data_IF_504630628392
#
_entry.id   IF_504630628392
#
_cell.length_a   1.000
_cell.length_b   1.000
_cell.length_c   1.000
_cell.angle_alpha   90.00
_cell.angle_beta   90.00
_cell.angle_gamma   90.00
#
_symmetry.space_group_name_H-M   'P 1'
#
loop_
_entity.id
_entity.type
_entity.pdbx_description
1 polymer ?
#
# COMPACT_ATOMS: atom_id res chain seq x y z
N UNK A 1 -22.31 9.96 0.00
CA UNK A 1 -20.97 10.95 0.15
C UNK A 1 -19.97 10.82 -0.54
N UNK A 2 -19.70 11.98 -0.40
CA UNK A 2 -18.40 12.69 -1.22
C UNK A 2 -17.01 12.74 -1.03
N UNK A 3 -15.96 12.31 -0.80
CA UNK A 3 -14.80 12.27 0.33
C UNK A 3 -13.81 13.24 -0.49
N UNK A 4 -12.97 14.08 -0.52
CA UNK A 4 -11.86 14.78 -1.43
C UNK A 4 -10.73 14.19 -0.18
N UNK A 5 -9.77 13.07 -1.08
CA UNK A 5 -8.79 12.21 -0.40
C UNK A 5 -7.19 13.00 -0.63
N UNK A 6 -6.66 13.44 -0.06
CA UNK A 6 -5.16 13.54 -0.36
C UNK A 6 -4.13 12.47 0.44
N UNK A 7 -3.00 11.94 -0.39
CA UNK A 7 -2.10 11.40 -0.26
C UNK A 7 -0.90 12.05 -0.22
N UNK A 8 0.52 12.13 0.48
CA UNK A 8 1.99 12.27 0.57
C UNK A 8 2.78 11.76 1.19
N UNK A 9 2.39 10.75 1.47
CA UNK A 9 3.05 9.54 2.71
C UNK A 9 4.71 9.80 1.99
N UNK A 10 5.03 9.51 0.67
CA UNK A 10 6.38 9.13 0.07
C UNK A 10 6.92 10.10 -0.78
N UNK A 11 7.05 9.62 -2.10
CA UNK A 11 7.30 10.03 -3.36
C UNK A 11 6.16 10.69 -3.94
N UNK A 12 5.06 9.98 -3.60
CA UNK A 12 3.69 10.32 -4.40
C UNK A 12 3.23 11.42 -3.88
N UNK A 13 2.23 12.57 -4.66
CA UNK A 13 1.36 13.51 -4.62
C UNK A 13 0.54 13.30 -5.44
N UNK A 14 -0.98 12.98 -3.88
CA UNK A 14 -2.13 12.03 -5.33
C UNK A 14 -2.99 13.27 -4.46
N UNK A 15 -4.00 13.40 -5.25
CA UNK A 15 -5.56 13.81 -4.57
C UNK A 15 -6.60 12.75 -5.88
N UNK A 16 -7.93 12.51 -4.80
CA UNK A 16 -8.85 12.17 -5.70
C UNK A 16 -10.48 12.40 -5.27
N UNK A 17 -11.34 11.95 -5.96
CA UNK A 17 -12.58 12.18 -5.04
C UNK A 17 -13.33 10.88 -5.56
N UNK A 18 -14.15 10.54 -4.01
CA UNK A 18 -14.30 8.95 -3.91
C UNK A 18 -15.96 9.43 -3.19
N UNK A 19 -16.83 8.46 -3.87
CA UNK A 19 -18.24 8.59 -3.75
C UNK A 19 -18.31 7.31 -2.58
N UNK A 20 -19.18 7.38 -1.50
CA UNK A 20 -19.74 6.35 -0.95
C UNK A 20 -18.96 5.72 -0.02
N UNK A 21 -17.59 5.88 -0.16
CA UNK A 21 -16.17 4.75 -0.22
C UNK A 21 -16.22 3.76 -0.55
N UNK A 22 -16.43 3.60 -1.80
CA UNK A 22 -16.58 2.47 -2.73
C UNK A 22 -16.45 2.93 -4.19
N UNK A 23 -16.88 4.16 -4.91
CA UNK A 23 -16.90 4.55 -6.13
C UNK A 23 -15.84 5.69 -6.54
N UNK A 24 -14.23 5.36 -6.66
CA UNK A 24 -13.47 6.31 -7.54
C UNK A 24 -14.14 7.44 -8.88
N UNK A 25 -14.11 8.42 -8.65
CA UNK A 25 -14.62 9.23 -9.38
C UNK A 25 -13.64 10.01 -10.56
N UNK A 26 -13.08 10.61 -9.75
CA UNK A 26 -11.59 10.55 -10.07
C UNK A 26 -10.20 10.83 -9.22
N UNK A 27 -9.01 10.38 -9.74
CA UNK A 27 -7.90 10.58 -9.48
C UNK A 27 -6.81 10.94 -10.27
N UNK A 28 -6.03 12.03 -9.53
CA UNK A 28 -4.64 12.38 -10.00
C UNK A 28 -3.33 11.83 -8.96
N UNK A 29 -2.25 11.74 -9.95
CA UNK A 29 -0.85 11.19 -9.34
C UNK A 29 0.19 11.86 -10.09
N UNK A 30 1.16 12.55 -9.02
CA UNK A 30 2.18 13.01 -9.70
C UNK A 30 3.33 12.60 -8.58
N UNK A 31 4.59 12.07 -9.35
CA UNK A 31 5.48 11.25 -8.80
C UNK A 31 6.55 11.84 -8.95
N UNK A 32 7.63 11.76 -7.58
CA UNK A 32 8.64 12.01 -8.13
C UNK A 32 9.62 10.65 -8.16
N UNK A 33 9.44 10.00 -8.33
CA UNK A 33 10.39 8.55 -8.94
C UNK A 33 11.80 8.65 -9.52
N UNK A 34 11.71 9.34 -10.64
CA UNK A 34 12.40 10.14 -11.51
C UNK A 34 13.87 10.61 -10.89
N UNK A 35 13.59 11.41 -9.62
CA UNK A 35 14.72 12.28 -9.08
C UNK A 35 15.27 11.00 -8.07
N UNK A 36 14.59 10.15 -7.69
CA UNK A 36 15.00 9.57 -6.66
C UNK A 36 15.63 8.27 -7.19
N UNK A 37 15.32 7.96 -8.69
CA UNK A 37 16.52 6.83 -9.56
C UNK A 37 17.76 7.62 -9.82
N UNK A 38 17.72 8.29 -9.72
CA UNK A 38 19.13 9.23 -9.81
C UNK A 38 19.89 9.59 -8.64
N UNK A 39 19.41 9.52 -7.30
CA UNK A 39 20.05 9.13 -5.87
C UNK A 39 20.22 7.85 -5.85
N UNK A 40 19.53 6.99 -6.78
CA UNK A 40 19.53 5.78 -6.00
C UNK A 40 18.81 4.93 -4.09
N UNK A 41 17.97 6.21 -4.25
CA UNK A 41 17.16 5.99 -3.41
C UNK A 41 16.50 7.27 -2.85
N UNK A 42 15.26 7.37 -2.16
CA UNK A 42 14.44 8.34 -1.32
C UNK A 42 15.23 9.28 -0.80
N UNK A 43 15.26 10.90 -0.85
CA UNK A 43 15.84 11.91 -0.66
C UNK A 43 14.48 12.62 0.04
N UNK A 44 14.53 12.60 1.25
CA UNK A 44 13.00 13.00 2.05
C UNK A 44 12.81 14.66 1.88
N UNK A 45 14.10 15.37 1.82
CA UNK A 45 14.00 16.97 1.61
C UNK A 45 13.80 17.37 0.14
N UNK A 46 14.19 16.27 -0.49
CA UNK A 46 13.70 16.27 -2.13
C UNK A 46 12.36 15.90 -2.58
N UNK A 47 12.19 15.04 -2.11
CA UNK A 47 10.52 14.39 -1.84
C UNK A 47 9.54 15.62 -1.66
N UNK A 48 9.66 16.46 -0.51
CA UNK A 48 9.25 17.26 0.36
C UNK A 48 9.12 18.53 -0.40
N UNK A 49 9.78 18.62 -0.89
CA UNK A 49 10.16 19.88 -2.30
C UNK A 49 9.25 19.66 -3.25
N UNK A 50 9.28 18.65 -3.64
CA UNK A 50 8.55 18.02 -4.87
C UNK A 50 7.56 18.18 -4.83
N UNK A 51 6.75 17.83 -3.70
CA UNK A 51 5.50 18.12 -3.45
C UNK A 51 4.99 18.84 -2.81
N UNK A 52 5.58 19.79 -2.16
CA UNK A 52 5.30 21.35 -2.10
C UNK A 52 5.31 22.01 -3.78
N UNK A 53 5.33 21.78 -5.08
CA UNK A 53 5.39 22.31 -6.27
C UNK A 53 4.20 21.68 -6.93
N UNK A 54 3.90 20.09 -6.33
CA UNK A 54 2.55 19.65 -7.12
C UNK A 54 1.38 19.77 -6.43
N UNK A 55 1.48 20.16 -5.01
CA UNK A 55 0.38 19.99 -4.19
C UNK A 55 -0.83 20.19 -4.78
N UNK A 56 -0.41 21.91 -5.29
CA UNK A 56 -1.51 22.37 -5.71
C UNK A 56 -1.99 22.65 -6.87
N UNK A 57 -1.19 22.00 -8.13
CA UNK A 57 -1.79 21.46 -9.08
C UNK A 57 -2.26 20.49 -9.23
N UNK A 58 -1.82 19.20 -8.49
CA UNK A 58 -3.03 17.90 -8.46
C UNK A 58 -3.97 18.06 -7.42
N UNK A 59 -4.27 19.13 -6.43
CA UNK A 59 -5.33 19.39 -6.35
C UNK A 59 -6.41 20.11 -7.57
N UNK A 60 -5.80 20.73 -8.15
CA UNK A 60 -6.28 22.14 -9.06
C UNK A 60 -7.01 21.04 -10.30
N UNK A 61 -6.27 20.08 -10.65
CA UNK A 61 -6.37 19.22 -11.68
C UNK A 61 -7.35 18.40 -11.56
N UNK A 62 -7.88 17.83 -9.58
CA UNK A 62 -8.59 16.65 -9.31
C UNK A 62 -9.71 17.16 -10.02
N UNK A 63 -10.08 18.33 -9.19
CA UNK A 63 -11.30 19.59 -8.88
C UNK A 63 -11.44 20.01 -10.71
N UNK A 64 -10.89 19.69 -11.81
CA UNK A 64 -11.28 20.22 -13.06
C UNK A 64 -11.87 18.75 -13.17
N UNK A 65 -10.99 17.98 -13.21
CA UNK A 65 -11.50 16.43 -13.86
C UNK A 65 -12.96 16.34 -13.29
N UNK A 66 -12.69 16.19 -11.60
CA UNK A 66 -14.81 16.11 -11.02
C UNK A 66 -15.59 17.04 -11.38
N UNK A 67 -15.36 18.14 -12.18
CA UNK A 67 -16.09 19.07 -12.98
C UNK A 67 -16.70 18.79 -14.39
N UNK A 68 -15.29 18.12 -14.96
CA UNK A 68 -16.11 17.47 -16.62
C UNK A 68 -17.17 16.24 -16.19
N UNK A 69 -16.13 15.42 -15.15
CA UNK A 69 -17.47 14.33 -14.96
C UNK A 69 -18.73 14.60 -14.45
N UNK A 70 -19.14 15.59 -13.68
CA UNK A 70 -20.34 16.31 -13.44
C UNK A 70 -21.06 16.98 -14.45
N UNK A 71 -20.54 17.33 -15.24
CA UNK A 71 -20.71 18.24 -16.38
C UNK A 71 -20.95 19.59 -15.70
N UNK A 72 -20.21 20.23 -14.87
CA UNK A 72 -20.91 21.46 -14.05
C UNK A 72 -19.77 22.66 -15.04
N UNK A 73 -20.35 23.56 -14.86
CA UNK A 73 -20.22 24.55 -15.36
C UNK A 73 -18.48 25.44 -14.57
N UNK A 74 -18.70 25.70 -13.44
CA UNK A 74 -17.80 26.58 -12.29
C UNK A 74 -17.00 25.48 -11.58
N UNK A 75 -15.91 25.32 -10.74
CA UNK A 75 -15.46 24.74 -10.05
C UNK A 75 -16.30 24.99 -8.74
N UNK A 76 -16.71 26.46 -8.38
CA UNK A 76 -17.40 26.32 -6.91
C UNK A 76 -19.08 25.38 -7.36
N UNK A 77 -19.05 25.02 -8.05
CA UNK A 77 -20.00 23.78 -7.85
C UNK A 77 -19.62 22.34 -7.58
N UNK A 78 -18.56 21.98 -8.28
CA UNK A 78 -17.38 20.79 -7.61
C UNK A 78 -17.83 21.22 -5.97
N UNK A 79 -16.89 22.40 -5.65
CA UNK A 79 -16.94 22.23 -3.84
C UNK A 79 -17.81 22.33 -2.74
N UNK A 80 -19.01 22.50 -3.45
CA UNK A 80 -20.48 22.13 -2.73
C UNK A 80 -20.52 20.87 -2.52
N UNK A 81 -20.10 19.93 -3.45
CA UNK A 81 -20.29 18.26 -3.11
C UNK A 81 -19.35 17.71 -2.46
N UNK A 82 -18.26 18.44 -2.17
CA UNK A 82 -17.39 17.80 -1.24
C UNK A 82 -17.70 17.59 0.23
N UNK A 83 -18.32 16.90 0.98
CA UNK A 83 -18.70 16.26 2.66
C UNK A 83 -17.92 16.41 3.43
N UNK A 84 -16.11 15.88 2.86
CA UNK A 84 -15.19 15.85 4.15
C UNK A 84 -13.91 15.93 3.13
N UNK A 85 -12.80 16.31 3.82
CA UNK A 85 -11.51 16.00 3.47
C UNK A 85 -10.56 15.06 4.15
N UNK A 86 -9.93 13.94 3.36
CA UNK A 86 -9.29 12.99 3.84
C UNK A 86 -7.80 13.39 3.87
N UNK A 87 -6.82 13.11 4.44
CA UNK A 87 -5.42 13.27 4.54
C UNK A 87 -4.90 12.14 5.67
N UNK A 88 -3.61 11.55 4.33
CA UNK A 88 -2.41 10.67 5.19
C UNK A 88 -2.13 11.40 6.98
N UNK A 89 -2.44 10.76 7.30
CA UNK A 89 -1.29 11.53 8.76
C UNK A 89 -0.44 10.98 9.55
N UNK A 90 0.07 9.53 8.12
CA UNK A 90 1.37 8.77 8.99
C UNK A 90 1.05 7.25 8.18
N UNK A 91 2.02 6.34 8.49
CA UNK A 91 3.62 6.42 9.11
C UNK A 91 3.71 7.20 7.35
N UNK A 92 4.77 7.75 7.60
CA UNK A 92 5.55 8.46 6.48
C UNK A 92 6.88 9.02 6.49
N UNK A 93 7.27 10.19 5.26
CA UNK A 93 8.57 10.99 5.32
C UNK A 93 7.69 12.19 5.95
N UNK A 94 8.17 12.56 7.32
CA UNK A 94 7.69 14.04 7.89
C UNK A 94 7.05 15.20 7.20
N UNK A 95 8.69 15.46 6.45
CA UNK A 95 8.44 16.72 5.62
C UNK A 95 7.50 16.57 4.57
N UNK A 96 7.18 14.90 3.52
CA UNK A 96 5.82 14.91 2.95
C UNK A 96 4.60 14.97 3.67
N UNK A 97 4.57 14.03 4.69
CA UNK A 97 3.64 14.03 5.28
C UNK A 97 2.76 15.44 5.60
N UNK A 98 3.44 16.51 6.22
CA UNK A 98 3.20 18.20 6.18
C UNK A 98 2.63 18.55 5.59
N UNK A 99 3.29 18.46 4.21
CA UNK A 99 2.92 19.44 2.84
C UNK A 99 0.73 18.80 2.89
N UNK A 100 1.02 17.52 2.69
CA UNK A 100 -0.26 17.01 2.78
C UNK A 100 -1.40 17.49 3.67
N UNK A 101 -0.80 17.41 4.93
CA UNK A 101 -1.89 17.67 6.34
C UNK A 101 -1.80 19.13 5.79
N UNK A 102 -1.08 20.42 6.11
CA UNK A 102 -1.25 21.92 6.06
C UNK A 102 -2.29 21.97 4.52
N UNK A 103 -1.67 21.43 3.42
CA UNK A 103 -2.74 21.67 2.58
C UNK A 103 -4.36 21.01 2.36
N UNK A 104 -4.48 19.68 2.93
CA UNK A 104 -5.54 19.70 3.19
C UNK A 104 -6.43 20.40 4.55
N UNK A 105 -5.19 20.80 5.82
CA UNK A 105 -6.25 22.20 6.40
C UNK A 105 -6.67 22.86 6.06
N UNK A 106 -5.72 23.74 4.71
CA UNK A 106 -6.19 25.06 4.00
C UNK A 106 -7.89 24.58 3.22
N UNK A 107 -7.26 23.59 2.92
CA UNK A 107 -8.90 22.80 1.97
C UNK A 107 -9.75 23.02 2.43
N UNK A 108 -10.16 22.61 3.44
CA UNK A 108 -11.01 22.26 4.55
C UNK A 108 -11.65 23.57 5.25
N UNK A 109 -10.57 24.51 5.71
CA UNK A 109 -10.93 25.84 5.86
C UNK A 109 -12.07 26.40 4.91
N UNK A 110 -11.04 26.08 3.57
CA UNK A 110 -11.74 26.98 2.42
C UNK A 110 -12.81 26.67 2.00
N UNK A 111 -13.46 24.90 2.19
CA UNK A 111 -14.41 24.46 1.71
C UNK A 111 -15.41 24.48 2.90
N UNK A 112 -14.95 24.84 4.02
CA UNK A 112 -15.86 24.64 5.47
C UNK A 112 -16.22 23.44 5.76
N UNK A 113 -15.26 22.20 5.43
CA UNK A 113 -15.95 20.90 5.46
C UNK A 113 -14.89 20.49 6.50
N UNK A 114 -15.51 19.40 7.38
CA UNK A 114 -14.68 18.61 7.97
C UNK A 114 -13.50 17.80 7.55
N UNK A 115 -12.31 17.37 8.25
CA UNK A 115 -11.35 16.59 7.76
C UNK A 115 -10.72 15.59 8.56
N UNK A 116 -10.61 14.42 7.75
CA UNK A 116 -10.74 13.43 8.73
C UNK A 116 -8.85 12.80 8.55
N UNK A 117 -8.32 12.27 9.39
CA UNK A 117 -6.78 11.96 9.42
C UNK A 117 -7.11 10.51 9.48
N UNK A 118 -6.21 10.27 8.14
CA UNK A 118 -5.88 8.93 8.08
C UNK A 118 -4.62 7.94 7.76
N UNK A 119 -4.47 6.28 8.34
CA UNK A 119 -2.92 6.23 8.48
C UNK A 119 -3.28 5.25 7.04
N UNK A 120 -2.07 5.72 6.85
CA UNK A 120 -1.81 4.93 5.47
C UNK A 120 -1.59 3.94 5.15
N UNK A 121 -0.86 3.35 5.95
CA UNK A 121 -1.52 1.10 6.17
C UNK A 121 -2.81 1.03 6.27
N UNK A 122 -3.76 1.61 6.80
CA UNK A 122 -4.98 1.27 7.04
C UNK A 122 -5.57 1.68 5.27
N UNK A 123 -5.41 2.95 4.62
CA UNK A 123 -5.92 3.20 3.59
C UNK A 123 -5.50 1.73 2.34
N UNK A 124 -4.05 1.33 2.30
CA UNK A 124 -3.83 0.31 1.27
C UNK A 124 -5.03 -1.01 1.87
N UNK A 125 -5.15 -1.14 3.24
CA UNK A 125 -6.58 -2.31 3.32
C UNK A 125 -7.41 -1.97 2.53
N UNK A 126 -8.38 -0.75 2.46
CA UNK A 126 -9.02 -0.06 1.97
C UNK A 126 -9.09 -0.21 0.33
N UNK A 127 -8.08 -0.21 -0.34
CA UNK A 127 -7.73 -0.07 -1.71
C UNK A 127 -9.02 -1.36 -1.67
N UNK A 128 -9.22 -2.60 -1.29
CA UNK A 128 -10.10 -3.38 -1.51
C UNK A 128 -11.64 -3.42 -1.91
N UNK A 129 -11.98 -2.06 -1.27
CA UNK A 129 -13.11 -1.96 -1.24
C UNK A 129 -14.09 -1.32 -2.41
N UNK A 130 -12.73 -0.72 -3.22
CA UNK A 130 -13.04 0.59 -4.07
C UNK A 130 -13.62 -0.63 -5.37
N UNK A 131 -14.58 0.15 -6.39
CA UNK A 131 -15.45 -0.67 -7.08
C UNK A 131 -15.12 -0.12 -8.61
N UNK A 132 -14.90 -0.77 -9.60
CA UNK A 132 -15.06 -0.28 -11.17
C UNK A 132 -16.58 0.51 -10.87
N UNK A 133 -17.52 0.12 -10.43
CA UNK A 133 -19.10 0.18 -10.21
C UNK A 133 -19.59 0.65 -9.28
N UNK A 134 -20.39 1.67 -9.12
CA UNK A 134 -21.02 2.14 -8.07
C UNK A 134 -22.13 0.88 -7.74
N UNK A 135 -22.83 0.56 -8.63
CA UNK A 135 -23.69 -0.29 -8.48
C UNK A 135 -23.56 -1.89 -8.23
N UNK A 136 -22.12 -2.04 -8.23
CA UNK A 136 -21.54 -3.46 -7.85
C UNK A 136 -20.37 -3.07 -6.96
N UNK A 137 -20.59 -3.17 -6.16
CA UNK A 137 -19.62 -2.41 -5.01
C UNK A 137 -18.94 -4.22 -4.13
N UNK A 138 -17.75 -4.36 -4.26
CA UNK A 138 -16.98 -5.47 -3.78
C UNK A 138 -17.93 -6.00 -2.26
N UNK A 139 -18.52 -7.39 -2.82
CA UNK A 139 -18.79 -7.91 -1.43
C UNK A 139 -17.99 -8.69 -0.59
N UNK A 140 -17.39 -7.92 0.24
CA UNK A 140 -16.29 -8.21 1.40
C UNK A 140 -16.92 -8.63 2.69
N UNK A 141 -16.87 -9.74 3.01
CA UNK A 141 -17.93 -10.14 4.53
C UNK A 141 -16.55 -9.81 5.83
N UNK A 142 -17.02 -9.54 6.79
CA UNK A 142 -16.05 -9.79 7.94
C UNK A 142 -16.76 -11.31 8.45
N UNK A 143 -16.15 -11.45 9.44
CA UNK A 143 -14.92 -11.05 9.84
C UNK A 143 -13.60 -11.40 8.93
N UNK A 144 -12.42 -10.79 8.72
CA UNK A 144 -11.19 -10.76 7.41
C UNK A 144 -9.89 -10.70 8.19
N UNK A 145 -8.80 -11.52 7.58
CA UNK A 145 -7.52 -11.25 7.32
C UNK A 145 -7.25 -10.18 6.38
N UNK A 146 -6.37 -9.42 6.72
CA UNK A 146 -5.54 -8.44 5.86
C UNK A 146 -4.01 -8.94 5.70
N UNK A 147 -3.72 -9.01 5.27
CA UNK A 147 -1.77 -9.30 4.58
C UNK A 147 -1.86 -7.99 3.54
N UNK A 148 -0.83 -6.90 4.59
CA UNK A 148 -0.09 -6.07 4.11
C UNK A 148 1.12 -5.87 3.61
N UNK A 149 1.74 -5.87 2.82
CA UNK A 149 2.84 -6.03 2.18
C UNK A 149 3.20 -4.98 1.10
N UNK A 150 4.09 -3.93 1.97
CA UNK A 150 4.40 -2.36 0.92
C UNK A 150 6.24 -2.95 0.63
N UNK A 151 6.49 -1.32 0.86
CA UNK A 151 8.06 -1.34 0.59
C UNK A 151 8.67 -1.22 2.01
N UNK A 152 7.86 -0.33 3.42
CA UNK A 152 8.02 -0.55 4.59
C UNK A 152 7.25 -1.25 5.29
N UNK A 153 6.53 -2.39 5.36
CA UNK A 153 5.74 -2.76 6.11
C UNK A 153 5.30 -4.07 5.74
N UNK A 154 5.05 -5.16 6.50
CA UNK A 154 5.09 -6.51 6.36
C UNK A 154 4.11 -7.33 7.24
N UNK A 155 2.57 -6.52 7.57
CA UNK A 155 1.85 -6.77 8.07
C UNK A 155 0.62 -7.99 8.25
N UNK A 156 0.13 -8.86 9.03
CA UNK A 156 -1.09 -9.28 9.15
C UNK A 156 -2.14 -8.89 10.36
N UNK A 157 -3.28 -8.49 10.21
CA UNK A 157 -4.29 -7.86 10.38
C UNK A 157 -5.92 -8.71 10.86
N UNK A 158 -6.21 -8.68 11.93
CA UNK A 158 -7.47 -9.49 11.77
C UNK A 158 -8.45 -8.31 11.99
N UNK A 159 -9.69 -8.58 11.14
CA UNK A 159 -10.27 -6.99 10.94
C UNK A 159 -12.23 -7.74 11.21
N UNK A 160 -12.14 -7.27 12.56
CA UNK A 160 -13.68 -7.98 12.95
C UNK A 160 -15.13 -7.11 12.35
N UNK A 161 -14.73 -6.35 11.78
CA UNK A 161 -15.58 -4.64 11.16
C UNK A 161 -14.69 -4.01 10.73
N UNK A 162 -15.31 -2.89 10.36
CA UNK A 162 -15.16 -1.77 9.95
C UNK A 162 -14.40 -0.97 11.05
N UNK A 163 -13.21 -0.34 11.19
CA UNK A 163 -11.99 0.56 12.45
C UNK A 163 -12.32 -0.63 13.45
N UNK A 164 -12.58 -1.92 13.86
CA UNK A 164 -12.56 -2.65 14.50
C UNK A 164 -11.22 -3.64 14.33
N UNK A 165 -10.03 -3.80 14.29
CA UNK A 165 -8.81 -4.45 13.96
C UNK A 165 -8.30 -4.64 15.18
N UNK A 166 -7.31 -5.99 15.05
CA UNK A 166 -6.18 -6.79 15.91
C UNK A 166 -5.04 -7.24 14.94
N UNK A 167 -4.11 -5.98 15.59
CA UNK A 167 -2.83 -6.86 15.12
C UNK A 167 -2.22 -7.92 15.53
N UNK A 168 -1.81 -8.56 14.44
CA UNK A 168 -1.54 -10.45 14.76
C UNK A 168 0.11 -10.36 14.63
N UNK A 169 0.76 -10.37 13.92
CA UNK A 169 2.10 -10.01 13.83
C UNK A 169 2.35 -9.05 12.50
N UNK A 170 4.03 -9.06 12.38
CA UNK A 170 4.99 -8.44 11.47
C UNK A 170 5.94 -8.75 11.07
N UNK A 171 6.61 -8.11 10.32
CA UNK A 171 8.38 -8.13 10.01
C UNK A 171 8.67 -7.47 11.42
N UNK A 172 10.44 -8.80 11.91
CA UNK A 172 10.99 -8.14 12.70
C UNK A 172 11.67 -7.14 12.33
N UNK A 173 12.08 -7.08 11.29
CA UNK A 173 13.26 -6.35 10.77
C UNK A 173 12.91 -5.54 9.25
N UNK A 174 13.85 -6.36 7.88
CA UNK A 174 13.59 -5.05 6.83
C UNK A 174 11.66 -6.23 6.43
N UNK A 175 11.00 -5.15 5.60
CA UNK A 175 10.22 -5.47 5.22
C UNK A 175 10.05 -5.92 3.84
N UNK A 176 9.25 -6.60 3.72
CA UNK A 176 9.03 -7.64 2.08
C UNK A 176 9.87 -6.79 1.10
N UNK A 177 8.97 -5.85 0.64
CA UNK A 177 9.29 -4.84 -0.41
C UNK A 177 10.58 -4.44 -0.33
N UNK A 178 10.96 -3.98 0.96
CA UNK A 178 13.01 -3.43 0.85
C UNK A 178 13.45 -4.81 1.12
N UNK A 179 13.38 -5.92 1.03
CA UNK A 179 14.19 -6.44 0.93
C UNK A 179 14.18 -7.37 -0.97
N UNK A 180 13.08 -7.11 -1.15
CA UNK A 180 13.26 -7.20 -3.08
C UNK A 180 13.74 -6.40 -3.30
N UNK A 181 14.13 -5.16 -3.21
CA UNK A 181 14.70 -3.83 -3.48
C UNK A 181 15.86 -4.21 -3.34
N UNK A 182 16.75 -4.22 -2.28
CA UNK A 182 18.20 -4.68 -1.42
C UNK A 182 18.55 -5.86 -2.41
N UNK A 183 17.67 -6.86 -2.89
CA UNK A 183 18.03 -8.22 -3.65
C UNK A 183 18.27 -7.77 -5.18
N UNK A 184 17.26 -6.88 -5.53
CA UNK A 184 17.64 -6.35 -6.78
C UNK A 184 18.61 -5.65 -7.40
N UNK A 185 18.92 -4.86 -5.95
CA UNK A 185 20.39 -4.28 -6.10
C UNK A 185 21.77 -4.88 -6.58
N UNK A 186 21.53 -6.12 -5.22
CA UNK A 186 22.34 -6.93 -5.50
C UNK A 186 22.77 -7.78 -6.48
N UNK A 187 21.91 -7.91 -6.94
CA UNK A 187 21.58 -8.88 -8.37
C UNK A 187 21.91 -7.43 -9.49
N UNK A 188 22.28 -6.61 -9.91
CA UNK A 188 22.59 -5.67 -10.19
C UNK A 188 21.13 -5.12 -11.41
N UNK A 189 19.96 -5.59 -11.13
CA UNK A 189 19.30 -5.50 -11.80
C UNK A 189 18.59 -4.00 -11.35
N UNK A 190 18.63 -3.10 -10.61
CA UNK A 190 18.04 -2.16 -9.98
C UNK A 190 18.69 -0.95 -9.29
N UNK A 191 18.71 0.51 -9.19
CA UNK A 191 19.32 0.90 -8.19
C UNK A 191 18.36 1.50 -7.30
N UNK A 192 16.96 1.56 -7.88
CA UNK A 192 16.25 1.67 -6.68
C UNK A 192 14.25 1.16 -7.45
N UNK A 193 13.25 0.64 -6.67
CA UNK A 193 12.60 0.53 -6.61
C UNK A 193 12.69 -0.88 -7.42
N UNK A 194 13.59 -1.78 -7.23
CA UNK A 194 13.90 -3.10 -7.88
C UNK A 194 12.59 -4.24 -7.43
N UNK A 195 12.10 -4.20 -7.10
CA UNK A 195 11.52 -5.48 -6.44
C UNK A 195 10.54 -6.09 -7.95
N UNK A 196 9.57 -5.24 -9.23
CA UNK A 196 8.97 -5.69 -10.23
C UNK A 196 9.86 -6.13 -10.94
N UNK A 197 11.37 -5.11 -11.19
CA UNK A 197 12.31 -5.87 -12.08
C UNK A 197 13.02 -7.46 -11.45
N UNK A 198 12.79 -7.68 -10.33
CA UNK A 198 13.40 -8.99 -9.78
C UNK A 198 12.08 -9.72 -9.62
N UNK A 199 11.45 -9.92 -9.77
CA UNK A 199 10.06 -10.77 -10.05
C UNK A 199 10.16 -10.93 -11.52
N UNK A 200 10.02 -9.97 -12.75
CA UNK A 200 10.15 -10.12 -13.92
C UNK A 200 11.32 -10.93 -14.17
N UNK A 201 12.42 -10.85 -13.99
CA UNK A 201 13.45 -11.59 -13.65
C UNK A 201 13.64 -12.98 -13.01
N UNK A 202 13.04 -13.40 -12.46
CA UNK A 202 12.53 -14.86 -11.44
C UNK A 202 11.57 -15.53 -12.55
N UNK A 203 10.81 -14.55 -13.51
CA UNK A 203 9.34 -15.19 -14.47
C UNK A 203 9.93 -15.68 -15.48
N UNK A 204 11.58 -15.47 -15.85
CA UNK A 204 12.28 -15.79 -16.91
C UNK A 204 13.10 -17.59 -16.82
N UNK A 205 13.05 -17.82 -15.36
CA UNK A 205 13.81 -19.39 -14.77
C UNK A 205 13.07 -20.03 -15.91
N UNK A 206 13.59 -20.85 -16.68
CA UNK A 206 12.92 -21.68 -17.35
C UNK A 206 13.53 -23.13 -16.05
N UNK A 207 15.18 -23.21 -15.61
CA UNK A 207 15.39 -24.24 -14.88
C UNK A 207 16.05 -23.55 -13.45
N UNK A 208 15.26 -23.77 -12.04
CA UNK A 208 15.38 -23.41 -11.53
C UNK A 208 16.88 -23.83 -10.55
N UNK A 209 17.99 -23.76 -10.92
CA UNK A 209 19.27 -24.43 -10.28
C UNK A 209 19.91 -24.18 -8.41
N UNK A 210 18.89 -23.03 -8.13
CA UNK A 210 19.13 -22.78 -6.85
C UNK A 210 18.31 -22.87 -5.80
N UNK A 211 17.26 -23.78 -6.56
CA UNK A 211 16.07 -24.27 -5.88
C UNK A 211 16.38 -24.68 -4.68
N UNK A 212 15.64 -24.25 -3.16
CA UNK A 212 16.00 -25.03 -1.89
C UNK A 212 17.18 -24.82 -1.47
N UNK A 213 18.18 -23.50 -2.16
CA UNK A 213 19.40 -23.04 -1.28
C UNK A 213 19.12 -21.88 -0.37
N UNK A 214 17.75 -21.27 -0.54
CA UNK A 214 17.39 -19.94 0.49
C UNK A 214 16.64 -20.59 1.74
N UNK A 215 17.00 -19.96 2.95
CA UNK A 215 16.43 -20.15 4.25
C UNK A 215 14.84 -19.59 3.87
N UNK A 216 13.89 -20.37 4.49
CA UNK A 216 12.32 -19.35 4.79
C UNK A 216 12.10 -19.32 5.92
N UNK A 217 12.45 -18.06 6.91
CA UNK A 217 12.64 -17.64 7.79
C UNK A 217 11.32 -17.49 8.20
N UNK A 218 11.14 -17.66 9.90
CA UNK A 218 10.28 -18.15 10.44
C UNK A 218 8.89 -19.02 10.37
N UNK A 219 9.17 -19.38 9.24
CA UNK A 219 8.07 -19.86 8.81
C UNK A 219 7.31 -21.25 9.59
N UNK A 220 7.63 -22.38 10.27
CA UNK A 220 7.57 -22.64 11.07
C UNK A 220 7.24 -22.88 12.55
N UNK A 221 7.61 -21.65 13.54
CA UNK A 221 7.32 -21.43 14.16
C UNK A 221 6.05 -20.51 14.47
N UNK A 222 5.69 -20.52 15.73
CA UNK A 222 4.12 -20.16 16.00
C UNK A 222 3.55 -19.33 16.54
N UNK A 223 3.85 -17.97 15.21
CA UNK A 223 3.09 -16.49 15.72
C UNK A 223 3.04 -16.45 14.27
N UNK A 224 2.71 -14.78 14.25
CA UNK A 224 2.51 -14.49 12.73
C UNK A 224 3.45 -13.50 12.21
N UNK A 225 4.85 -13.50 12.98
CA UNK A 225 6.00 -12.83 12.86
C UNK A 225 6.55 -13.07 11.65
N UNK A 226 7.30 -11.85 10.91
CA UNK A 226 8.12 -12.36 9.28
C UNK A 226 9.51 -11.83 9.84
N UNK A 227 10.88 -12.80 8.87
CA UNK A 227 11.75 -11.90 9.55
C UNK A 227 12.95 -12.01 7.63
N UNK A 228 12.91 -11.34 7.17
CA UNK A 228 13.35 -11.34 6.15
C UNK A 228 14.81 -10.40 5.84
N UNK A 229 15.65 -10.51 6.77
CA UNK A 229 17.21 -9.48 6.80
C UNK A 229 17.97 -10.98 6.96
N UNK A 230 18.04 -12.14 7.53
CA UNK A 230 18.71 -13.26 7.17
C UNK A 230 18.49 -14.01 5.79
N UNK A 231 17.63 -13.72 5.20
CA UNK A 231 17.16 -14.16 4.13
C UNK A 231 17.52 -13.44 2.90
N UNK A 232 17.95 -12.32 2.78
CA UNK A 232 18.92 -11.25 2.36
C UNK A 232 20.38 -11.31 2.51
N UNK A 233 20.84 -12.27 3.48
CA UNK A 233 22.26 -12.15 3.60
C UNK A 233 22.51 -13.42 3.03
N UNK A 234 21.53 -14.66 3.10
CA UNK A 234 22.06 -15.82 1.98
C UNK A 234 21.68 -15.52 1.39
N UNK A 235 21.13 -14.74 0.63
CA UNK A 235 21.25 -14.46 -0.94
C UNK A 235 22.37 -13.58 -1.32
N UNK A 236 22.92 -12.45 -0.37
CA UNK A 236 24.11 -12.40 -0.78
C UNK A 236 25.27 -13.34 -0.73
N UNK A 237 25.41 -14.27 -0.06
CA UNK A 237 26.20 -15.19 0.09
C UNK A 237 26.11 -16.09 -1.54
N UNK A 238 24.73 -16.31 -1.47
CA UNK A 238 24.60 -17.51 -2.52
C UNK A 238 25.19 -16.81 -3.65
N UNK A 239 24.83 -15.61 -4.09
CA UNK A 239 25.44 -14.67 -5.40
C UNK A 239 26.97 -14.49 -5.37
N UNK A 240 27.39 -14.31 -4.38
CA UNK A 240 29.20 -14.49 -4.38
C UNK A 240 29.45 -15.94 -4.11
N UNK A 241 29.02 -16.81 -4.52
CA UNK A 241 29.89 -18.13 -5.00
C UNK A 241 29.88 -18.28 -6.48
N UNK A 242 29.10 -17.10 -7.27
CA UNK A 242 29.25 -17.31 -8.52
C UNK A 242 28.68 -18.74 -9.44
N UNK A 243 28.09 -19.07 -8.40
CA UNK A 243 27.91 -20.64 -9.38
C UNK A 243 26.23 -20.85 -9.58
N UNK A 244 25.47 -19.66 -9.36
CA UNK A 244 24.16 -19.88 -10.13
C UNK A 244 23.76 -18.15 -11.03
N UNK A 245 23.00 -19.23 -11.78
CA UNK A 245 22.61 -17.73 -12.72
C UNK A 245 21.57 -16.98 -12.00
N UNK A 246 21.62 -15.64 -12.17
CA UNK A 246 20.44 -14.49 -11.48
C UNK A 246 19.24 -14.75 -11.82
N UNK A 247 18.87 -15.19 -13.06
CA UNK A 247 17.43 -15.61 -13.20
C UNK A 247 17.10 -16.81 -12.00
N UNK A 248 17.96 -17.58 -11.91
CA UNK A 248 17.73 -18.63 -10.83
C UNK A 248 17.90 -17.84 -9.22
N UNK A 249 18.92 -17.34 -8.45
CA UNK A 249 18.71 -16.28 -7.33
C UNK A 249 17.72 -16.09 -7.48
N UNK A 250 17.16 -14.70 -8.58
CA UNK A 250 15.74 -13.95 -8.30
C UNK A 250 14.54 -15.35 -8.19
N UNK A 251 14.33 -16.00 -8.80
CA UNK A 251 13.76 -16.80 -8.60
C UNK A 251 13.70 -18.07 -7.19
N UNK A 252 13.96 -17.85 -6.70
CA UNK A 252 14.59 -18.74 -5.45
C UNK A 252 14.75 -17.66 -3.94
N UNK A 253 14.60 -16.79 -4.60
CA UNK A 253 14.19 -15.44 -3.50
C UNK A 253 12.91 -15.01 -3.62
N UNK A 254 12.33 -14.89 -4.90
CA UNK A 254 11.00 -14.84 -4.75
C UNK A 254 10.15 -16.03 -4.14
N UNK A 255 10.41 -17.21 -4.70
CA UNK A 255 9.85 -18.55 -4.30
C UNK A 255 10.01 -18.74 -2.43
N UNK A 256 11.08 -18.41 -1.96
CA UNK A 256 11.24 -18.29 -0.40
C UNK A 256 10.41 -16.96 0.28
N UNK A 257 10.23 -16.11 -0.27
CA UNK A 257 9.44 -14.91 0.36
C UNK A 257 7.59 -15.39 0.14
N UNK A 258 7.50 -15.78 -1.08
CA UNK A 258 5.85 -16.13 -0.97
C UNK A 258 5.69 -17.38 -0.50
N UNK A 259 6.69 -18.26 -0.54
CA UNK A 259 6.48 -19.40 0.77
C UNK A 259 6.41 -19.43 1.82
N UNK A 260 6.64 -17.87 2.68
CA UNK A 260 6.84 -17.58 4.13
C UNK A 260 5.11 -17.14 3.81
N UNK A 261 5.33 -15.87 3.07
CA UNK A 261 3.89 -14.76 3.17
C UNK A 261 2.69 -15.98 2.62
N UNK A 262 2.40 -16.83 2.66
CA UNK A 262 1.21 -17.75 1.74
C UNK A 262 0.96 -18.42 3.22
N UNK A 263 2.20 -19.18 3.82
CA UNK A 263 1.64 -20.16 4.61
C UNK A 263 1.73 -19.40 6.30
N UNK A 264 2.14 -18.21 6.87
CA UNK A 264 2.23 -17.48 7.86
C UNK A 264 0.28 -16.77 7.79
N UNK A 265 -0.12 -16.30 6.40
CA UNK A 265 -1.30 -15.27 6.16
C UNK A 265 -2.25 -16.77 5.99
N UNK A 266 -2.15 -18.29 5.87
CA UNK A 266 -3.28 -19.11 5.79
C UNK A 266 -3.44 -19.83 7.26
N UNK A 267 -2.32 -19.85 8.07
CA UNK A 267 -2.34 -20.39 9.56
C UNK A 267 -3.34 -18.83 10.10
N UNK A 268 -2.66 -17.78 9.71
CA UNK A 268 -3.72 -16.81 10.20
C UNK A 268 -5.58 -16.76 9.81
N UNK A 269 -5.52 -17.39 8.58
CA UNK A 269 -6.86 -17.90 7.90
C UNK A 269 -7.60 -18.93 8.95
N UNK A 270 -7.03 -19.93 8.78
CA UNK A 270 -7.41 -21.15 9.53
C UNK A 270 -7.43 -20.96 11.21
N UNK A 271 -6.42 -20.21 11.97
CA UNK A 271 -6.84 -20.30 12.95
C UNK A 271 -7.94 -19.32 13.58
N UNK A 272 -8.09 -18.36 12.98
CA UNK A 272 -9.31 -17.19 13.02
C UNK A 272 -10.56 -17.57 12.21
N UNK A 273 -10.61 -18.55 11.62
CA UNK A 273 -11.69 -19.24 10.75
C UNK A 273 -12.53 -18.21 10.07
N UNK A 274 -11.41 -17.33 9.38
CA UNK A 274 -12.07 -16.17 8.36
C UNK A 274 -12.58 -16.71 6.97
N UNK A 275 -13.14 -16.15 5.97
CA UNK A 275 -14.07 -16.46 4.65
C UNK A 275 -13.64 -15.85 3.95
N UNK A 276 -12.71 -14.47 3.95
CA UNK A 276 -12.40 -13.53 3.64
C UNK A 276 -10.75 -13.02 3.85
N UNK A 277 -9.68 -13.37 2.56
CA UNK A 277 -8.14 -12.46 2.94
C UNK A 277 -8.55 -11.29 2.13
N UNK A 278 -8.08 -10.35 2.73
CA UNK A 278 -7.44 -8.95 1.80
C UNK A 278 -5.60 -8.76 1.72
N UNK A 279 -5.51 -8.60 0.35
CA UNK A 279 -4.06 -8.60 0.22
C UNK A 279 -4.21 -6.62 0.27
N UNK A 280 -2.82 -6.26 0.63
CA UNK A 280 -2.62 -4.67 0.60
C UNK A 280 -1.47 -4.17 0.31
N UNK A 281 -1.15 -3.15 -0.45
CA UNK A 281 0.25 -2.39 -0.29
C UNK A 281 1.37 -2.79 -1.71
N UNK A 282 1.77 -2.22 -2.05
CA UNK A 282 2.81 -2.56 -3.50
C UNK A 282 3.11 -3.87 -3.79
N UNK A 283 3.67 -4.60 -2.37
CA UNK A 283 4.15 -6.42 -3.21
C UNK A 283 2.74 -7.13 -3.19
N UNK A 284 1.56 -6.45 -3.40
CA UNK A 284 0.33 -7.13 -3.48
C UNK A 284 0.06 -7.29 -4.90
N UNK A 285 0.72 -6.71 -5.43
CA UNK A 285 1.40 -6.14 -7.32
C UNK A 285 1.98 -7.61 -7.57
N UNK A 286 2.52 -9.01 -6.89
CA UNK A 286 3.29 -9.63 -6.83
C UNK A 286 2.94 -10.76 -7.72
N UNK A 287 2.69 -11.08 -9.01
CA UNK A 287 2.05 -12.14 -9.71
C UNK A 287 2.07 -13.73 -9.04
N UNK A 288 3.17 -13.92 -8.61
CA UNK A 288 3.80 -14.81 -8.08
C UNK A 288 3.04 -15.04 -6.54
N UNK A 289 2.82 -14.59 -5.99
CA UNK A 289 2.61 -14.15 -4.83
C UNK A 289 0.57 -14.38 -4.60
N UNK A 290 0.33 -13.13 -5.85
CA UNK A 290 -1.70 -13.73 -5.70
C UNK A 290 -1.83 -14.95 -6.50
N UNK A 291 -1.22 -15.35 -7.11
CA UNK A 291 -1.00 -16.79 -7.72
C UNK A 291 -1.14 -17.76 -6.68
N UNK A 292 -0.52 -18.07 -5.88
CA UNK A 292 -0.29 -18.74 -4.66
C UNK A 292 -0.95 -18.83 -3.92
N UNK A 293 -1.56 -17.13 -3.23
CA UNK A 293 -2.66 -16.70 -2.33
C UNK A 293 -3.92 -17.16 -2.63
N UNK A 294 -4.43 -17.12 -4.24
CA UNK A 294 -5.62 -17.53 -4.89
C UNK A 294 -5.71 -19.04 -4.81
N UNK A 295 -4.44 -20.13 -5.01
CA UNK A 295 -4.68 -21.66 -5.05
C UNK A 295 -4.80 -21.88 -3.63
N UNK A 296 -4.09 -21.13 -2.60
CA UNK A 296 -4.33 -22.10 -1.10
C UNK A 296 -5.55 -21.20 -0.60
N UNK A 297 -6.11 -20.29 -0.79
CA UNK A 297 -7.30 -19.86 -0.36
C UNK A 297 -8.65 -20.76 -1.41
N UNK A 298 -8.10 -20.38 -2.52
CA UNK A 298 -9.22 -22.02 -3.09
C UNK A 298 -9.46 -23.07 -2.61
N UNK A 299 -8.81 -23.96 -1.69
CA UNK A 299 -8.73 -24.93 -1.12
C UNK A 299 -9.47 -24.74 0.24
N UNK A 300 -9.74 -23.61 0.67
CA UNK A 300 -10.04 -23.91 1.88
C UNK A 300 -11.63 -22.69 1.37
N UNK A 301 -11.89 -22.76 0.80
CA UNK A 301 -12.79 -21.77 0.25
C UNK A 301 -13.32 -20.12 0.76
N UNK A 302 -11.78 -19.34 0.77
CA UNK A 302 -11.32 -18.29 1.46
C UNK A 302 -11.94 -17.22 -0.31
N UNK A 303 -12.34 -16.21 0.28
CA UNK A 303 -13.10 -15.09 -0.90
C UNK A 303 -11.30 -14.45 -0.83
N UNK A 304 -10.78 -14.13 -1.70
CA UNK A 304 -9.26 -13.39 -1.80
C UNK A 304 -9.95 -11.93 -2.47
N UNK A 305 -9.66 -11.04 -1.74
CA UNK A 305 -9.75 -9.39 -2.27
C UNK A 305 -8.39 -8.74 -2.63
N UNK A 306 -8.43 -8.91 -4.09
CA UNK A 306 -6.57 -7.70 -4.03
C UNK A 306 -7.02 -6.65 -5.23
N UNK A 307 -6.56 -5.81 -4.71
CA UNK A 307 -6.92 -4.46 -5.32
C UNK A 307 -6.04 -4.36 -6.41
N UNK A 308 -6.84 -3.67 -8.05
CA UNK A 308 -6.20 -3.48 -9.31
C UNK A 308 -4.92 -3.08 -8.84
N UNK A 309 -3.83 -2.81 -9.87
CA UNK A 309 -2.79 -2.50 -9.66
C UNK A 309 -2.40 -1.61 -9.78
N UNK A 310 -2.92 -0.44 -10.13
CA UNK A 310 -3.01 1.18 -9.94
C UNK A 310 -3.01 1.53 -8.62
N UNK A 311 -3.96 0.69 -7.77
CA UNK A 311 -4.54 0.82 -6.41
C UNK A 311 -3.79 -0.01 -5.60
N UNK A 312 -2.30 -0.48 -5.70
CA UNK A 312 -1.58 -1.46 -5.04
C UNK A 312 -0.40 -0.01 -4.38
N UNK A 313 -0.37 0.80 -5.78
CA UNK A 313 0.77 1.64 -5.09
C UNK A 313 -0.14 3.14 -4.65
N UNK A 314 1.02 4.13 -4.15
CA UNK A 314 0.53 5.18 -3.20
C UNK A 314 -0.31 5.99 -4.42
N UNK A 315 -1.99 6.04 -3.54
CA UNK A 315 -2.38 6.70 -4.18
C UNK A 315 -3.88 7.86 -2.77
N UNK A 316 -4.65 8.48 -3.50
CA UNK A 316 -5.38 9.22 -2.43
C UNK A 316 -7.26 8.36 -2.75
N UNK A 317 -6.63 7.20 -3.67
CA UNK A 317 -8.42 7.16 -3.94
C UNK A 317 -8.81 6.21 -2.32
N UNK A 318 -7.85 5.43 -2.07
CA UNK A 318 -7.50 4.32 -0.79
C UNK A 318 -7.81 5.26 0.59
N UNK A 319 -7.17 6.43 0.27
CA UNK A 319 -7.23 7.40 1.31
C UNK A 319 -9.02 7.97 1.53
N UNK A 320 -9.30 8.43 0.44
CA UNK A 320 -10.77 8.44 0.84
C UNK A 320 -11.33 7.69 1.18
N UNK A 321 -11.54 6.28 0.63
CA UNK A 321 -12.12 5.16 1.24
C UNK A 321 -12.23 4.83 2.35
N UNK A 322 -11.16 4.74 2.93
CA UNK A 322 -10.65 4.03 4.57
C UNK A 322 -11.09 5.64 5.29
N UNK A 323 -10.99 6.49 5.12
CA UNK A 323 -11.86 7.57 5.73
C UNK A 323 -13.79 7.66 5.76
N UNK A 324 -14.25 7.33 4.58
CA UNK A 324 -15.48 6.82 4.75
C UNK A 324 -15.73 6.19 5.59
N UNK A 325 -15.44 4.77 5.68
CA UNK A 325 -15.15 3.47 6.41
C UNK A 325 -15.29 3.46 7.86
N UNK A 326 -13.98 4.20 8.23
CA UNK A 326 -13.40 4.70 9.50
C UNK A 326 -13.84 5.90 10.15
N UNK A 327 -15.21 6.78 9.64
CA UNK A 327 -15.38 7.76 10.09
C UNK A 327 -15.69 8.02 11.41
N UNK A 328 -14.53 8.34 12.55
CA UNK A 328 -15.04 8.55 13.65
C UNK A 328 -14.47 9.98 13.72
N UNK A 329 -15.50 10.62 14.90
CA UNK A 329 -15.55 11.82 14.70
C UNK A 329 -15.12 13.28 14.21
N UNK A 330 -15.50 14.37 13.41
CA UNK A 330 -14.36 15.22 12.91
C UNK A 330 -13.74 15.77 14.35
N UNK A 331 -12.17 15.88 13.25
CA UNK A 331 -11.36 16.35 13.89
C UNK A 331 -11.19 17.93 14.15
N UNK A 332 -10.99 18.46 15.09
CA UNK A 332 -10.83 20.09 14.85
C UNK A 332 -9.04 20.30 13.82
N UNK A 333 -9.69 20.83 13.00
CA UNK A 333 -8.07 21.19 12.27
C UNK A 333 -7.20 21.31 12.98
N UNK A 334 -7.08 21.88 14.11
CA UNK A 334 -5.37 22.06 14.88
C UNK A 334 -4.96 21.26 15.57
N UNK A 335 -6.18 19.83 15.39
CA UNK A 335 -5.13 18.88 16.01
C UNK A 335 -4.50 17.47 15.62
N UNK A 336 -5.06 18.15 13.97
CA UNK A 336 -3.93 17.33 12.88
C UNK A 336 -2.88 17.39 13.06
N UNK A 337 -2.11 16.15 13.46
CA UNK A 337 -0.75 16.64 13.36
C UNK A 337 -0.11 14.98 13.08
N UNK A 338 0.62 15.44 11.86
CA UNK A 338 1.18 14.04 11.40
C UNK A 338 2.33 13.54 11.89
N UNK A 339 2.35 11.59 12.22
CA UNK A 339 3.26 11.47 12.86
C UNK A 339 4.05 10.33 12.08
N UNK A 340 5.38 10.56 12.04
CA UNK A 340 5.79 9.51 10.61
C UNK A 340 5.97 8.13 10.93
N UNK A 341 5.63 7.53 12.23
CA UNK A 341 6.15 6.69 13.08
C UNK A 341 4.80 5.78 13.68
N UNK A 342 3.59 6.22 12.94
CA UNK A 342 2.12 5.55 13.49
C UNK A 342 2.43 4.04 12.91
N UNK A 343 1.97 3.17 13.74
CA UNK A 343 1.76 1.69 13.29
C UNK A 343 0.57 1.21 12.64
N UNK A 344 -0.21 0.59 12.29
CA UNK A 344 -1.10 0.06 11.83
C UNK A 344 -2.22 0.34 12.91
N UNK A 345 -2.26 0.35 14.08
CA UNK A 345 -3.30 -0.03 14.76
C UNK A 345 -3.45 1.81 15.34
N UNK A 346 -2.22 2.44 14.98
CA UNK A 346 -2.51 3.82 15.81
C UNK A 346 -3.43 4.52 15.20
N UNK A 347 -4.49 5.64 15.27
CA UNK A 347 -5.26 6.40 15.33
C UNK A 347 -5.56 8.10 15.30
#
# INVERSE_FOLDING_TARGET
VIIFGIETSCDETAASIVEDGVYEICSIVSSSKEFHEKTGGIVPEIAARKQVEAIVPVIKECFEEYKKEKNYKKLADCYKDIDAVAVTVGPGLIGSLIVGVEAAKALSVFLKKPIIPVNHLVGHIYANFLSPSKDEPNNITFPAIALLVSGGHTDIVYMKNHGDMKYLGGTLDDAVGESFDKVARMLGLSRYLGGALLSNKASECDVNTAKGLLPRPMIDQDNFDFSFSGLKTATKRLVETGNHRVVSIAREFEDAVVEVLVKKTMKAVDKYNVNTLLLGGGVSANTTLRKEMLRECEKRKVSVFVPPLRLCTDNAVYIASAAYFNRKEESDVKNIIPDPSLGIMDN
#
